data_IF_359226421605
#
_entry.id   IF_359226421605
#
_cell.length_a   1.000
_cell.length_b   1.000
_cell.length_c   1.000
_cell.angle_alpha   90.00
_cell.angle_beta   90.00
_cell.angle_gamma   90.00
#
_symmetry.space_group_name_H-M   'P 1'
#
loop_
_entity.id
_entity.type
_entity.pdbx_description
1 polymer ?
#
# COMPACT_ATOMS: atom_id res chain seq x y z
N UNK A 1 -4.15 -24.69 -3.15
CA UNK A 1 -4.09 -24.47 -2.94
C UNK A 1 -4.32 -23.59 -2.40
N UNK A 2 -4.05 -23.27 -2.44
CA UNK A 2 -4.32 -22.51 -2.56
C UNK A 2 -4.32 -21.43 -2.01
N UNK A 3 -3.97 -21.11 -1.52
CA UNK A 3 -3.65 -20.43 -1.51
C UNK A 3 -3.55 -19.54 -0.96
N UNK A 4 -3.38 -19.19 -0.23
CA UNK A 4 -3.16 -18.68 0.16
C UNK A 4 -3.04 -17.22 0.06
N UNK A 5 -3.04 -16.82 -0.93
CA UNK A 5 -3.17 -15.27 -1.53
C UNK A 5 -3.57 -13.98 -0.96
N UNK A 6 -4.46 -14.06 0.50
CA UNK A 6 -4.54 -13.10 0.65
C UNK A 6 -3.56 -13.54 2.16
N UNK A 7 -2.72 -13.58 2.42
CA UNK A 7 -2.06 -14.16 3.25
C UNK A 7 -1.03 -13.14 3.25
N UNK A 8 -0.46 -11.65 3.86
CA UNK A 8 0.55 -11.20 4.00
C UNK A 8 1.69 -11.65 4.21
N UNK A 9 2.34 -11.64 3.20
CA UNK A 9 4.07 -12.16 3.20
C UNK A 9 4.79 -11.17 3.70
N UNK A 10 5.79 -11.63 4.62
CA UNK A 10 6.87 -10.72 5.09
C UNK A 10 7.19 -9.35 4.60
N UNK A 11 7.50 -9.77 3.13
CA UNK A 11 7.60 -8.58 2.66
C UNK A 11 6.44 -7.50 1.93
N UNK A 12 5.28 -8.12 2.16
CA UNK A 12 4.23 -7.57 1.62
C UNK A 12 3.15 -6.53 3.10
N UNK A 13 4.16 -7.10 4.25
CA UNK A 13 3.75 -6.39 5.54
C UNK A 13 4.18 -4.62 5.03
N UNK A 14 5.49 -4.41 4.59
CA UNK A 14 5.71 -3.02 4.49
C UNK A 14 5.63 -2.44 3.42
N UNK A 15 4.52 -3.06 2.69
CA UNK A 15 3.76 -2.19 1.82
C UNK A 15 2.70 -1.96 2.63
N UNK A 16 1.81 -2.51 3.52
CA UNK A 16 0.86 -2.32 4.12
C UNK A 16 0.99 -1.73 5.17
N UNK A 17 2.04 -1.72 5.88
CA UNK A 17 2.74 -0.43 7.05
C UNK A 17 2.79 1.14 6.22
N UNK A 18 3.47 1.07 4.94
CA UNK A 18 3.56 2.07 4.13
C UNK A 18 2.03 2.38 4.20
N UNK A 19 1.17 1.73 3.30
CA UNK A 19 -0.44 2.38 3.47
C UNK A 19 -0.75 3.07 4.26
N UNK A 20 -0.93 1.97 5.23
CA UNK A 20 -1.96 2.77 6.47
C UNK A 20 -0.99 4.14 6.95
N UNK A 21 0.51 3.83 7.10
CA UNK A 21 1.11 5.15 7.65
C UNK A 21 0.70 6.64 6.16
N UNK A 22 0.83 5.92 5.27
CA UNK A 22 0.06 7.35 4.18
C UNK A 22 -1.22 7.95 4.13
N UNK A 23 -2.59 6.72 4.48
CA UNK A 23 -3.91 7.06 5.06
C UNK A 23 -3.67 7.94 6.15
N UNK A 24 -3.22 7.84 7.62
CA UNK A 24 -3.05 8.74 8.26
C UNK A 24 -2.97 9.80 8.51
N UNK A 25 -1.66 9.87 7.16
CA UNK A 25 -1.44 11.49 7.75
C UNK A 25 -2.31 12.02 6.61
N UNK A 26 -2.96 11.26 4.90
CA UNK A 26 -3.54 12.22 4.19
C UNK A 26 -4.65 11.40 3.99
N UNK A 27 -5.18 10.78 4.75
CA UNK A 27 -6.91 10.37 4.46
C UNK A 27 -7.13 9.87 2.68
N UNK A 28 -8.01 10.07 2.37
CA UNK A 28 -8.25 9.58 1.13
C UNK A 28 -7.53 9.84 -0.15
N UNK A 29 -6.32 11.03 0.25
CA UNK A 29 -6.08 11.67 -0.64
C UNK A 29 -4.57 10.69 -0.81
N UNK A 30 -4.60 9.74 0.09
CA UNK A 30 -3.54 8.87 0.13
C UNK A 30 -3.52 8.01 -1.15
N UNK A 31 -4.92 7.58 -1.62
CA UNK A 31 -4.86 6.90 -2.84
C UNK A 31 -3.89 7.79 -4.29
N UNK A 32 -3.88 9.41 -4.16
CA UNK A 32 -3.41 9.96 -5.55
C UNK A 32 -1.86 10.15 -5.39
N UNK A 33 -1.61 9.92 -3.95
CA UNK A 33 -0.06 10.17 -3.70
C UNK A 33 0.59 9.07 -4.01
N UNK A 34 -0.28 7.50 -3.61
CA UNK A 34 0.44 6.74 -4.04
C UNK A 34 0.67 6.35 -5.90
N UNK A 35 -0.11 6.51 -6.17
CA UNK A 35 -0.64 6.44 -7.40
C UNK A 35 0.50 7.38 -8.55
N UNK A 36 0.62 8.75 -7.84
CA UNK A 36 1.51 9.54 -8.21
C UNK A 36 2.93 9.39 -8.30
N UNK A 37 3.64 8.60 -6.87
CA UNK A 37 4.44 8.59 -6.88
C UNK A 37 5.57 7.15 -7.73
N UNK A 38 3.94 5.96 -7.92
CA UNK A 38 4.48 5.13 -8.73
C UNK A 38 4.34 5.67 -10.42
N UNK A 39 4.02 6.55 -10.91
CA UNK A 39 3.85 7.02 -12.40
C UNK A 39 5.46 8.28 -12.52
N UNK A 40 5.52 8.57 -11.46
CA UNK A 40 6.80 9.18 -11.36
C UNK A 40 8.28 8.47 -11.35
N UNK A 41 8.00 7.03 -10.60
CA UNK A 41 9.14 6.75 -10.70
C UNK A 41 9.69 5.53 -11.93
N UNK A 42 8.29 5.51 -12.60
CA UNK A 42 7.91 5.11 -14.07
C UNK A 42 8.13 5.91 -14.65
N UNK A 43 8.00 6.56 -14.79
CA UNK A 43 9.12 7.74 -15.48
C UNK A 43 10.44 8.18 -15.64
N UNK A 44 10.80 7.57 -14.41
CA UNK A 44 12.17 8.41 -14.26
C UNK A 44 12.96 6.64 -14.75
N UNK A 45 12.27 5.72 -14.94
CA UNK A 45 13.12 4.40 -15.42
C UNK A 45 12.74 3.50 -14.13
N UNK A 46 12.48 4.04 -12.69
CA UNK A 46 12.85 3.07 -12.00
C UNK A 46 11.80 1.83 -11.76
N UNK A 47 11.70 0.82 -12.58
CA UNK A 47 10.77 -0.35 -12.56
C UNK A 47 10.53 -0.68 -10.95
N UNK A 48 11.37 -1.00 -10.16
CA UNK A 48 11.32 -1.86 -9.20
C UNK A 48 10.65 -0.98 -7.80
N UNK A 49 10.86 0.69 -8.30
CA UNK A 49 10.18 1.34 -7.37
C UNK A 49 8.94 1.85 -7.66
N UNK A 50 8.32 1.96 -8.90
CA UNK A 50 7.39 2.31 -9.57
C UNK A 50 6.26 0.97 -8.92
N UNK A 51 7.01 -0.60 -8.95
CA UNK A 51 6.28 -1.80 -8.75
C UNK A 51 5.27 -1.43 -7.15
N UNK A 52 7.05 -1.25 -7.11
CA UNK A 52 6.31 -1.06 -5.24
C UNK A 52 4.84 0.05 -4.86
N UNK A 53 5.61 0.69 -5.48
CA UNK A 53 4.26 1.89 -5.21
C UNK A 53 2.60 1.27 -5.75
N UNK A 54 2.91 0.64 -7.04
CA UNK A 54 1.95 0.36 -7.43
C UNK A 54 1.14 -0.60 -6.36
N UNK A 55 1.86 -1.32 -5.66
CA UNK A 55 1.15 -2.26 -4.81
C UNK A 55 1.16 -1.76 -3.23
N UNK A 56 1.58 -0.85 -2.96
CA UNK A 56 1.44 0.35 -2.02
C UNK A 56 -0.29 0.93 -2.38
N UNK A 57 -0.38 1.70 -3.68
CA UNK A 57 -1.66 1.75 -3.82
C UNK A 57 -2.75 0.91 -4.14
N UNK A 58 -2.32 -0.01 -4.44
CA UNK A 58 -3.54 -1.26 -4.25
C UNK A 58 -3.64 -1.66 -2.67
N UNK A 59 -2.61 -1.34 -1.94
CA UNK A 59 -3.02 -1.62 -0.43
C UNK A 59 -3.86 -0.46 0.00
N UNK A 60 -3.65 0.56 -0.03
CA UNK A 60 -4.15 2.11 0.31
C UNK A 60 -5.89 1.85 -0.23
N UNK A 61 -5.72 1.80 -1.59
CA UNK A 61 -6.98 1.75 -1.78
C UNK A 61 -8.44 0.27 -1.18
N UNK A 62 -7.43 -0.94 -1.07
CA UNK A 62 -8.27 -1.69 -0.01
C UNK A 62 -8.32 -1.22 1.30
N UNK A 63 -7.90 -0.88 1.72
CA UNK A 63 -7.47 -0.28 3.19
C UNK A 63 -8.76 0.93 3.65
N UNK A 64 -8.82 1.83 2.39
CA UNK A 64 -9.73 3.37 2.49
C UNK A 64 -10.68 2.41 2.63
N UNK A 65 -11.28 1.08 1.56
CA UNK A 65 -12.46 0.26 1.41
C UNK A 65 -13.17 -0.32 2.57
N UNK A 66 -11.82 -0.75 3.34
CA UNK A 66 -11.74 -1.57 4.64
C UNK A 66 -11.07 -0.70 5.83
N UNK A 67 -11.87 0.12 6.50
CA UNK A 67 -10.92 1.20 7.50
C UNK A 67 -10.82 -0.14 8.39
N UNK A 68 -11.95 -0.81 8.97
CA UNK A 68 -11.38 -1.32 10.52
C UNK A 68 -10.32 -2.25 10.59
N UNK A 69 -9.90 -2.73 8.87
CA UNK A 69 -8.94 -3.68 8.90
C UNK A 69 -7.10 -2.97 9.33
N UNK A 70 -7.51 -1.57 9.55
CA UNK A 70 -6.15 -0.63 9.57
C UNK A 70 -5.31 -1.24 11.15
N UNK A 71 -6.61 -1.45 11.87
CA UNK A 71 -5.47 -2.30 13.33
C UNK A 71 -5.08 -3.21 13.12
N UNK A 72 -5.86 -4.23 12.19
CA UNK A 72 -4.57 -5.97 11.93
C UNK A 72 -3.59 -5.71 11.51
N UNK A 73 -3.08 -4.66 10.71
CA UNK A 73 -1.41 -4.68 10.26
C UNK A 73 -0.86 -3.93 10.91
N UNK A 74 -1.13 -3.24 11.93
CA UNK A 74 -0.11 -2.90 12.44
C UNK A 74 -0.47 -2.28 14.15
N UNK A 75 -0.39 -2.83 14.98
CA UNK A 75 -2.25 -1.99 16.09
C UNK A 75 -1.28 -1.08 16.47
N UNK A 76 -0.03 -1.45 16.76
CA UNK A 76 0.76 0.29 17.85
C UNK A 76 0.85 1.32 16.46
N UNK A 77 0.98 0.77 15.35
CA UNK A 77 1.25 1.72 14.31
C UNK A 77 0.32 2.61 14.01
#
# INVERSE_FOLDING_TARGET
MTRQTHQIAPADLVVWRSAKRIIRRRGPDARHLARDAASALAFEGDEQGARTWRKTTQAVEWLLAHPESMDLIDPRG
#
